data_IF_808590290993
#
_entry.id   IF_808590290993
#
_cell.length_a   1.000
_cell.length_b   1.000
_cell.length_c   1.000
_cell.angle_alpha   90.00
_cell.angle_beta   90.00
_cell.angle_gamma   90.00
#
_symmetry.space_group_name_H-M   'P 1'
#
loop_
_entity.id
_entity.type
_entity.pdbx_description
1 polymer ?
#
# COMPACT_ATOMS: atom_id res chain seq x y z
N UNK A 1 -2.33 18.28 -16.60
CA UNK A 1 -1.59 19.09 -15.30
C UNK A 1 -1.35 17.37 -14.99
N UNK A 2 -0.06 17.33 -14.96
CA UNK A 2 0.56 16.26 -14.13
C UNK A 2 1.74 16.48 -12.99
N UNK A 3 0.59 16.98 -11.75
CA UNK A 3 1.51 16.88 -10.73
C UNK A 3 2.15 16.11 -10.25
N UNK A 4 3.79 15.68 -10.05
CA UNK A 4 4.45 14.77 -9.65
C UNK A 4 3.63 14.19 -8.48
N UNK A 5 3.16 12.85 -9.05
CA UNK A 5 2.72 12.05 -8.15
C UNK A 5 3.67 11.32 -7.13
N UNK A 6 4.34 11.67 -5.97
CA UNK A 6 4.89 11.56 -4.87
C UNK A 6 4.29 10.32 -4.05
N UNK A 7 4.65 9.32 -4.26
CA UNK A 7 4.41 8.07 -3.31
C UNK A 7 4.90 8.61 -2.27
N UNK A 8 4.62 8.02 -1.61
CA UNK A 8 4.93 8.54 0.27
C UNK A 8 6.46 8.17 0.76
N UNK A 9 7.02 7.45 0.45
CA UNK A 9 7.86 7.43 -0.02
C UNK A 9 8.57 5.88 -1.18
N UNK A 10 9.80 6.24 -2.10
CA UNK A 10 10.45 5.37 -2.54
C UNK A 10 12.10 5.20 -2.11
N UNK A 11 12.29 4.43 -1.12
CA UNK A 11 13.67 3.51 -1.23
C UNK A 11 14.42 2.55 -1.83
N UNK A 12 15.40 2.47 -2.38
CA UNK A 12 15.81 1.80 -3.07
C UNK A 12 15.06 1.00 -3.92
N UNK A 13 14.90 -0.48 -3.77
CA UNK A 13 14.08 -1.01 -4.22
C UNK A 13 12.66 -1.49 -4.01
N UNK A 14 12.12 -0.42 -2.90
CA UNK A 14 10.84 -0.09 -2.45
C UNK A 14 10.17 0.63 -2.63
N UNK A 15 8.85 0.47 -2.91
CA UNK A 15 7.85 1.49 -3.12
C UNK A 15 7.18 1.21 -2.07
N UNK A 16 7.08 2.94 -1.10
CA UNK A 16 6.20 2.26 0.22
C UNK A 16 5.10 3.54 0.15
N UNK A 17 3.84 3.25 0.30
CA UNK A 17 2.13 4.10 0.38
C UNK A 17 1.99 4.03 1.54
N UNK A 18 1.50 4.90 2.47
CA UNK A 18 1.17 4.70 3.86
C UNK A 18 -0.32 5.37 3.45
N UNK A 19 -1.52 4.51 4.11
CA UNK A 19 -2.72 5.31 4.29
C UNK A 19 -3.10 5.01 5.91
N UNK A 20 -3.96 6.20 6.09
CA UNK A 20 -4.14 6.18 7.67
C UNK A 20 -5.51 6.33 7.99
N UNK A 21 -6.59 6.89 6.96
CA UNK A 21 -7.84 7.08 7.01
C UNK A 21 -8.49 5.79 7.40
N UNK A 22 -8.24 4.85 7.26
CA UNK A 22 -8.84 3.30 6.99
C UNK A 22 -9.94 3.10 6.01
N UNK A 23 -10.22 3.81 5.10
CA UNK A 23 -11.38 3.60 4.10
C UNK A 23 -11.20 2.98 3.07
N UNK A 24 -11.90 1.90 2.18
CA UNK A 24 -11.83 1.51 0.99
C UNK A 24 -11.33 2.19 0.29
N UNK A 25 -11.79 3.29 -0.28
CA UNK A 25 -11.51 4.10 -1.58
C UNK A 25 -10.13 4.73 -1.05
N UNK A 26 -9.79 5.05 -0.03
CA UNK A 26 -8.36 5.27 0.19
C UNK A 26 -7.17 4.42 -0.09
N UNK A 27 -7.46 3.18 0.58
CA UNK A 27 -6.99 2.05 0.62
C UNK A 27 -6.57 1.33 -1.28
N UNK A 28 -8.15 1.48 -1.88
CA UNK A 28 -7.62 1.34 -3.22
C UNK A 28 -6.87 2.34 -3.82
N UNK A 29 -6.87 4.01 -3.46
CA UNK A 29 -5.72 4.51 -4.17
C UNK A 29 -4.61 4.27 -4.04
N UNK A 30 -4.44 4.05 -2.95
CA UNK A 30 -2.75 3.45 -2.65
C UNK A 30 -2.26 2.48 -3.62
N UNK A 31 -2.95 1.46 -2.93
CA UNK A 31 -2.76 -0.12 -3.82
C UNK A 31 -2.80 0.75 -5.65
N UNK A 32 -3.61 1.37 -6.16
CA UNK A 32 -3.39 1.64 -7.61
C UNK A 32 -2.25 2.27 -7.62
N UNK A 33 -1.71 3.32 -6.65
CA UNK A 33 -0.61 3.90 -6.85
C UNK A 33 0.97 3.22 -6.61
N UNK A 34 0.33 2.17 -5.84
CA UNK A 34 1.60 1.23 -6.00
C UNK A 34 2.09 0.54 -7.11
N UNK A 35 0.67 -0.10 -7.39
CA UNK A 35 0.39 -0.98 -8.90
C UNK A 35 1.19 -0.22 -10.13
N UNK A 36 1.82 1.17 -9.90
CA UNK A 36 2.08 1.35 -10.73
C UNK A 36 3.54 1.34 -10.85
N UNK A 37 4.41 0.81 -9.77
CA UNK A 37 5.53 0.81 -9.31
C UNK A 37 5.90 -1.48 -9.85
N UNK A 38 6.38 -1.17 -11.25
CA UNK A 38 6.52 -2.31 -12.02
C UNK A 38 8.13 -2.90 -11.00
N UNK A 39 9.18 -2.16 -10.81
CA UNK A 39 10.12 -2.71 -11.00
C UNK A 39 10.67 -2.77 -9.20
N UNK A 40 9.56 -2.24 -8.35
CA UNK A 40 9.75 -2.52 -7.02
C UNK A 40 8.84 -2.97 -6.30
N UNK A 41 9.74 -3.53 -4.92
CA UNK A 41 8.94 -4.39 -3.81
C UNK A 41 8.04 -3.28 -3.03
N UNK A 42 6.61 -3.78 -3.19
CA UNK A 42 4.97 -2.69 -2.82
C UNK A 42 5.04 -3.38 -1.63
N UNK A 43 4.79 -1.89 -0.90
CA UNK A 43 4.12 -2.24 0.66
C UNK A 43 3.64 -1.18 0.96
N UNK A 44 1.95 -1.33 1.34
CA UNK A 44 1.08 -1.02 1.88
C UNK A 44 1.24 -0.81 3.49
N UNK A 45 0.96 0.60 3.98
CA UNK A 45 1.04 0.81 5.63
C UNK A 45 -0.52 1.38 5.52
N UNK A 46 -0.90 0.57 7.04
CA UNK A 46 -2.37 1.00 7.58
C UNK A 46 -2.18 0.74 8.86
N UNK A 47 -3.48 1.70 9.56
CA UNK A 47 -3.49 1.16 10.70
C UNK A 47 -3.69 -0.82 11.17
N UNK A 48 -3.89 -0.64 11.96
CA UNK A 48 -4.16 -2.38 12.46
C UNK A 48 -5.16 -2.54 12.46
N UNK A 49 -5.94 -2.06 12.82
CA UNK A 49 -7.84 -1.94 12.28
C UNK A 49 -8.05 -2.63 10.51
N UNK A 50 -7.64 -1.44 10.18
CA UNK A 50 -7.16 -1.64 8.58
C UNK A 50 -6.64 -2.99 7.56
N UNK A 51 -5.78 -3.65 8.43
CA UNK A 51 -5.06 -4.70 7.95
C UNK A 51 -5.56 -5.72 7.07
N UNK A 52 -6.88 -6.09 7.54
CA UNK A 52 -7.70 -7.24 6.89
C UNK A 52 -8.25 -6.84 6.08
N UNK A 53 -8.75 -5.41 6.36
CA UNK A 53 -9.41 -4.88 4.55
C UNK A 53 -8.95 -4.72 3.56
N UNK A 54 -7.60 -4.44 3.74
CA UNK A 54 -6.25 -3.84 2.83
C UNK A 54 -5.60 -5.02 1.99
N UNK A 55 -5.46 -5.94 2.44
CA UNK A 55 -5.28 -7.52 2.36
C UNK A 55 -6.32 -7.98 1.55
N UNK A 56 -7.49 -7.91 1.88
CA UNK A 56 -8.45 -8.67 0.75
C UNK A 56 -8.75 -7.47 -0.29
N UNK A 57 -8.26 -6.11 0.13
CA UNK A 57 -8.61 -5.48 -1.34
C UNK A 57 -7.34 -5.49 -2.28
N UNK A 58 -6.44 -5.87 -1.60
CA UNK A 58 -5.09 -6.35 -2.06
C UNK A 58 -5.03 -7.46 -3.57
N UNK A 59 -5.84 -8.58 -2.77
CA UNK A 59 -6.15 -9.93 -2.91
C UNK A 59 -7.26 -9.70 -4.17
N UNK A 60 -8.51 -9.14 -3.93
CA UNK A 60 -9.08 -8.35 -5.24
C UNK A 60 -8.78 -8.17 -6.39
N UNK A 61 -7.63 -7.04 -6.35
CA UNK A 61 -6.73 -6.42 -7.67
C UNK A 61 -5.28 -7.12 -8.27
N UNK A 62 -5.62 -8.95 -7.83
CA UNK A 62 -4.36 -9.42 -7.92
C UNK A 62 -2.89 -9.15 -7.99
N UNK A 63 -2.81 -8.29 -6.56
CA UNK A 63 -1.53 -7.74 -6.54
C UNK A 63 -0.57 -8.00 -5.17
N UNK A 64 0.35 -8.28 -6.06
CA UNK A 64 1.42 -9.02 -4.76
C UNK A 64 1.91 -7.85 -4.61
N UNK A 65 1.31 -7.47 -3.00
CA UNK A 65 2.51 -6.36 -2.25
C UNK A 65 2.61 -6.69 -0.40
N UNK A 66 2.98 -6.42 0.06
CA UNK A 66 3.37 -6.47 1.69
C UNK A 66 2.70 -5.39 2.13
N UNK A 67 1.85 -5.91 3.02
CA UNK A 67 0.83 -4.97 3.86
C UNK A 67 1.25 -4.82 5.39
N UNK A 68 1.54 -3.50 6.04
CA UNK A 68 2.18 -3.69 7.64
C UNK A 68 1.18 -2.61 8.39
N UNK A 69 1.22 -2.59 9.35
CA UNK A 69 0.59 -1.85 9.85
C UNK A 69 1.72 -0.48 10.06
N UNK A 70 0.86 0.64 10.82
CA UNK A 70 1.93 1.93 11.05
C UNK A 70 3.21 1.44 11.61
N UNK A 71 3.00 1.21 12.93
CA UNK A 71 4.25 0.90 13.42
C UNK A 71 5.44 -0.39 13.67
N UNK A 72 4.60 -0.79 12.08
CA UNK A 72 5.77 -1.83 11.45
C UNK A 72 5.79 -3.30 12.57
N UNK A 73 5.06 -3.14 13.21
CA UNK A 73 4.99 -4.85 14.51
C UNK A 73 4.56 -6.11 13.99
N UNK A 74 3.61 -5.67 12.88
CA UNK A 74 2.64 -6.84 12.16
C UNK A 74 3.11 -6.51 10.46
N UNK A 75 2.83 -7.84 10.19
CA UNK A 75 3.29 -7.90 8.59
C UNK A 75 2.58 -9.19 8.14
N UNK A 76 1.80 -8.61 6.94
CA UNK A 76 0.77 -9.51 6.41
C UNK A 76 1.80 -9.53 4.63
N UNK A 77 1.38 -11.14 3.98
CA UNK A 77 1.66 -11.14 2.38
C UNK A 77 0.27 -11.09 2.20
N UNK A 78 -0.51 -10.85 1.33
CA UNK A 78 -1.64 -10.40 0.50
C UNK A 78 -0.97 -11.55 -1.39
#
# INVERSE_FOLDING_TARGET
ISRGRRLDAIRGGYAIEVERGGTPKKINQALSRLKTQRNKKKILRVPQKNMDKATQLARQKHMNVTVTNLSKTKRKKA
#
